data_IF_009142608855
#
_entry.id   IF_009142608855
#
_cell.length_a   1.000
_cell.length_b   1.000
_cell.length_c   1.000
_cell.angle_alpha   90.00
_cell.angle_beta   90.00
_cell.angle_gamma   90.00
#
_symmetry.space_group_name_H-M   'P 1'
#
loop_
_entity.id
_entity.type
_entity.pdbx_description
1 polymer ?
#
# COMPACT_ATOMS: atom_id res chain seq x y z
N UNK A 1 28.39 48.82 -46.56
CA UNK A 1 28.38 47.41 -46.44
C UNK A 1 29.88 47.07 -45.95
N UNK A 2 29.37 46.56 -44.89
CA UNK A 2 30.88 46.29 -43.80
C UNK A 2 30.76 44.40 -43.62
N UNK A 3 31.84 44.39 -43.79
CA UNK A 3 32.78 42.91 -43.86
C UNK A 3 32.79 41.73 -42.38
N UNK A 4 32.24 41.01 -42.21
CA UNK A 4 32.09 39.88 -41.83
C UNK A 4 33.90 39.72 -41.15
N UNK A 5 33.66 39.56 -39.82
CA UNK A 5 34.68 38.74 -38.99
C UNK A 5 34.04 37.63 -37.62
N UNK A 6 33.60 36.43 -37.89
CA UNK A 6 33.92 35.00 -37.35
C UNK A 6 34.11 35.20 -35.80
N UNK A 7 33.13 33.82 -35.64
CA UNK A 7 33.16 32.76 -34.09
C UNK A 7 33.56 33.13 -32.94
N UNK A 8 32.70 33.15 -31.88
CA UNK A 8 32.90 32.36 -31.01
C UNK A 8 32.67 31.08 -30.71
N UNK A 9 33.54 30.54 -30.46
CA UNK A 9 33.14 28.58 -30.09
C UNK A 9 32.89 28.72 -28.25
N UNK A 10 31.75 29.04 -27.99
CA UNK A 10 31.06 28.47 -26.78
C UNK A 10 30.94 27.16 -26.76
N UNK A 11 32.01 26.21 -26.26
CA UNK A 11 31.79 24.99 -25.88
C UNK A 11 30.61 24.50 -25.41
N UNK A 12 30.49 23.18 -26.06
CA UNK A 12 29.28 22.80 -25.13
C UNK A 12 30.03 21.56 -23.61
N UNK A 13 29.89 22.62 -22.86
CA UNK A 13 29.92 21.44 -21.70
C UNK A 13 28.90 20.46 -21.05
N UNK A 14 28.67 19.78 -21.78
CA UNK A 14 27.86 18.46 -21.81
C UNK A 14 28.82 17.93 -20.43
N UNK A 15 27.73 17.76 -19.34
CA UNK A 15 27.64 17.67 -18.05
C UNK A 15 26.79 16.33 -18.49
N UNK A 16 27.63 15.25 -19.18
CA UNK A 16 27.19 14.26 -18.53
C UNK A 16 27.15 13.62 -17.06
N UNK A 17 25.85 13.82 -16.59
CA UNK A 17 25.24 13.31 -15.40
C UNK A 17 25.51 11.80 -15.35
N UNK A 18 26.47 10.84 -15.62
CA UNK A 18 26.32 9.75 -15.49
C UNK A 18 26.01 9.08 -13.93
N UNK A 19 24.64 9.06 -14.71
CA UNK A 19 23.89 8.29 -13.37
C UNK A 19 23.91 6.96 -13.36
N UNK A 20 25.20 6.24 -12.80
CA UNK A 20 25.26 5.09 -13.19
C UNK A 20 23.97 4.85 -11.66
N UNK A 21 22.81 4.69 -12.41
CA UNK A 21 22.52 3.43 -11.58
C UNK A 21 22.80 3.00 -11.34
N UNK A 22 23.16 2.12 -10.15
CA UNK A 22 23.85 1.14 -9.36
C UNK A 22 22.93 -0.08 -9.46
N UNK A 23 22.97 -0.98 -10.73
CA UNK A 23 21.81 -1.95 -10.61
C UNK A 23 21.56 -3.00 -9.92
N UNK A 24 20.55 -2.57 -8.90
CA UNK A 24 19.64 -3.58 -7.78
C UNK A 24 20.68 -4.75 -8.19
N UNK A 25 21.07 -5.01 -7.10
CA UNK A 25 22.09 -6.70 -6.94
C UNK A 25 21.00 -6.87 -6.25
N UNK A 26 19.84 -8.11 -6.45
CA UNK A 26 19.29 -8.98 -5.85
C UNK A 26 19.96 -10.19 -5.52
N UNK A 27 19.30 -10.87 -4.39
CA UNK A 27 19.87 -12.43 -4.06
C UNK A 27 18.46 -13.28 -4.60
N UNK A 28 19.59 -13.87 -5.56
CA UNK A 28 18.71 -15.30 -5.85
C UNK A 28 17.74 -16.07 -4.98
N UNK A 29 17.97 -16.12 -3.90
CA UNK A 29 17.33 -17.08 -2.86
C UNK A 29 16.67 -16.34 -2.65
N UNK A 30 15.84 -15.17 -2.22
CA UNK A 30 15.46 -13.99 -1.91
C UNK A 30 14.57 -14.11 -3.09
N UNK A 31 14.53 -13.91 -4.23
CA UNK A 31 13.75 -14.79 -5.06
C UNK A 31 13.49 -15.56 -5.24
N UNK A 32 13.97 -16.58 -5.26
CA UNK A 32 13.20 -17.85 -5.27
C UNK A 32 12.37 -17.89 -4.11
N UNK A 33 12.40 -17.20 -3.03
CA UNK A 33 11.24 -17.39 -1.45
C UNK A 33 10.21 -16.65 -2.43
N UNK A 34 10.05 -15.88 -2.42
CA UNK A 34 8.64 -14.49 -3.36
C UNK A 34 8.68 -15.86 -4.35
N UNK A 35 9.15 -16.31 -4.84
CA UNK A 35 8.36 -17.37 -6.16
C UNK A 35 7.63 -18.54 -4.84
N UNK A 36 8.35 -18.91 -3.99
CA UNK A 36 7.44 -20.06 -3.68
C UNK A 36 6.16 -19.54 -3.00
N UNK A 37 6.15 -18.59 -2.67
CA UNK A 37 5.41 -18.04 -2.28
C UNK A 37 4.22 -17.42 -3.06
N UNK A 38 4.12 -17.48 -3.83
CA UNK A 38 3.32 -17.12 -5.48
C UNK A 38 3.10 -16.34 -5.35
N UNK A 39 4.65 -15.17 -5.45
CA UNK A 39 4.67 -13.61 -5.51
C UNK A 39 5.40 -13.34 -7.07
N UNK A 40 5.37 -14.39 -7.63
CA UNK A 40 6.33 -14.34 -9.04
C UNK A 40 6.11 -13.43 -9.57
N UNK A 41 4.63 -13.79 -9.84
CA UNK A 41 4.06 -12.37 -10.89
C UNK A 41 3.50 -10.82 -10.13
N UNK A 42 3.74 -10.58 -9.52
CA UNK A 42 3.30 -9.48 -8.76
C UNK A 42 3.88 -8.24 -8.68
N UNK A 43 3.31 -7.38 -8.09
CA UNK A 43 4.28 -5.83 -7.62
C UNK A 43 5.49 -6.35 -6.73
N UNK A 44 5.11 -7.23 -5.74
CA UNK A 44 6.31 -7.54 -4.97
C UNK A 44 7.31 -8.02 -5.44
N UNK A 45 7.41 -8.88 -6.11
CA UNK A 45 8.63 -9.53 -7.01
C UNK A 45 9.61 -7.68 -7.73
N UNK A 46 8.50 -7.45 -8.61
CA UNK A 46 9.43 -6.31 -9.14
C UNK A 46 9.56 -5.22 -8.18
N UNK A 47 9.18 -5.17 -6.91
CA UNK A 47 9.81 -3.95 -6.14
C UNK A 47 10.94 -4.77 -5.91
N UNK A 48 10.61 -5.65 -5.70
CA UNK A 48 12.54 -6.31 -4.71
C UNK A 48 13.72 -6.19 -5.94
N UNK A 49 13.44 -6.44 -6.89
CA UNK A 49 13.90 -6.37 -8.34
C UNK A 49 14.36 -4.85 -8.54
N UNK A 50 14.24 -4.36 -7.88
CA UNK A 50 14.00 -2.57 -8.00
C UNK A 50 14.72 -1.81 -6.89
N UNK A 51 15.03 -2.64 -5.72
CA UNK A 51 15.34 -2.51 -4.56
C UNK A 51 14.46 -0.94 -3.53
N UNK A 52 13.19 -1.28 -4.21
CA UNK A 52 12.37 -0.77 -3.28
C UNK A 52 11.63 -1.36 -2.18
N UNK A 53 11.80 -2.43 -2.17
CA UNK A 53 11.53 -3.76 -1.63
C UNK A 53 13.09 -4.52 -0.70
N UNK A 54 13.22 -4.30 0.23
CA UNK A 54 14.55 -4.65 0.86
C UNK A 54 13.86 -5.48 2.24
N UNK A 55 15.28 -6.89 2.31
CA UNK A 55 15.41 -7.76 3.07
C UNK A 55 15.17 -7.02 4.61
N UNK A 56 14.81 -7.09 5.60
CA UNK A 56 15.03 -6.76 7.09
C UNK A 56 15.23 -7.76 8.17
N UNK A 57 14.68 -8.79 7.77
CA UNK A 57 14.40 -9.73 8.49
C UNK A 57 15.29 -11.02 7.61
N UNK A 58 15.83 -11.98 7.77
CA UNK A 58 15.52 -13.09 6.89
C UNK A 58 16.56 -14.08 8.43
N UNK A 59 15.33 -15.09 8.79
CA UNK A 59 15.14 -15.89 9.71
C UNK A 59 14.96 -17.69 9.36
N UNK A 60 15.71 -18.64 9.84
CA UNK A 60 15.17 -20.03 9.39
C UNK A 60 14.17 -20.35 9.07
N UNK A 61 12.76 -19.29 9.48
CA UNK A 61 11.90 -19.97 9.41
C UNK A 61 10.98 -18.66 7.97
N UNK A 62 11.35 -17.67 8.43
CA UNK A 62 10.83 -16.47 7.24
C UNK A 62 12.04 -15.64 7.12
N UNK A 63 11.29 -14.68 5.41
CA UNK A 63 11.79 -13.20 4.98
C UNK A 63 10.91 -12.42 5.42
N UNK A 64 11.34 -11.11 5.65
CA UNK A 64 10.23 -10.00 5.72
C UNK A 64 11.24 -8.63 4.83
N UNK A 65 10.45 -8.48 4.25
CA UNK A 65 10.90 -7.06 3.17
C UNK A 65 10.19 -5.97 3.82
N UNK A 66 10.75 -4.66 3.39
CA UNK A 66 10.22 -3.61 3.69
C UNK A 66 10.13 -2.51 3.09
N UNK A 67 9.60 -1.43 2.31
CA UNK A 67 9.33 -0.50 1.50
C UNK A 67 9.98 0.69 2.39
N UNK A 68 11.10 1.27 1.91
CA UNK A 68 11.54 2.69 2.79
C UNK A 68 10.84 4.02 2.57
N UNK A 69 9.95 3.71 1.49
CA UNK A 69 8.65 4.84 1.06
C UNK A 69 7.63 5.14 1.72
N UNK A 70 7.34 3.80 2.37
CA UNK A 70 6.31 3.67 3.30
C UNK A 70 5.91 4.70 4.62
N UNK A 71 5.06 5.01 4.76
CA UNK A 71 5.01 6.26 5.90
C UNK A 71 5.43 5.16 7.20
N UNK A 72 4.43 3.96 7.40
CA UNK A 72 4.39 2.97 8.67
C UNK A 72 3.79 3.62 9.66
N UNK A 73 3.09 4.77 9.94
CA UNK A 73 2.70 5.11 11.14
C UNK A 73 1.90 4.38 12.11
N UNK A 74 1.54 4.74 13.49
CA UNK A 74 0.50 4.43 14.27
C UNK A 74 -0.16 5.83 14.69
N UNK A 75 -1.29 6.23 13.92
CA UNK A 75 -2.10 6.83 14.54
C UNK A 75 -3.12 6.42 14.88
N UNK A 76 -4.14 7.57 15.43
CA UNK A 76 -5.59 7.36 15.79
C UNK A 76 -6.17 7.96 14.54
N UNK A 77 -7.41 7.17 14.34
CA UNK A 77 -8.23 7.63 13.24
C UNK A 77 -8.38 9.19 13.44
N UNK A 78 -9.15 9.97 14.22
CA UNK A 78 -9.33 11.44 14.02
C UNK A 78 -8.44 12.06 13.24
N UNK A 79 -6.92 11.84 12.89
CA UNK A 79 -5.61 12.09 12.84
C UNK A 79 -4.76 11.57 11.55
N UNK A 80 -5.83 10.46 11.06
CA UNK A 80 -4.81 9.46 10.50
C UNK A 80 -5.12 10.12 9.24
N UNK A 81 -3.87 9.88 7.97
CA UNK A 81 -3.59 9.85 6.42
C UNK A 81 -3.76 9.01 5.79
N UNK A 82 -2.61 7.57 6.55
CA UNK A 82 -2.22 6.60 6.33
C UNK A 82 -3.46 5.68 7.36
N UNK A 83 -3.71 4.42 6.51
CA UNK A 83 -4.42 3.87 6.70
C UNK A 83 -3.74 2.52 6.35
N UNK A 84 -3.88 1.03 6.97
CA UNK A 84 -3.28 -0.26 6.67
C UNK A 84 -3.99 -1.42 6.91
N UNK A 85 -3.94 -2.09 5.82
CA UNK A 85 -4.67 -3.67 6.02
C UNK A 85 -3.41 -4.58 5.92
N UNK A 86 -3.24 -5.57 6.56
CA UNK A 86 -2.59 -7.03 6.33
C UNK A 86 -3.48 -7.57 5.59
N UNK A 87 -2.71 -7.99 4.69
CA UNK A 87 -3.51 -9.27 3.71
C UNK A 87 -2.67 -10.24 3.67
N UNK A 88 -3.82 -11.58 3.76
CA UNK A 88 -2.99 -12.96 3.51
C UNK A 88 -2.48 -12.93 1.94
N UNK A 89 -1.87 -13.95 1.71
CA UNK A 89 -0.89 -14.23 -0.10
C UNK A 89 -2.18 -13.82 -0.48
N UNK A 90 -3.45 -14.78 -0.82
CA UNK A 90 -4.40 -15.34 -1.03
C UNK A 90 -4.67 -13.98 -1.74
N UNK A 91 -5.35 -12.80 -0.93
CA UNK A 91 -6.17 -12.08 -0.59
C UNK A 91 -4.83 -10.69 -1.66
N UNK A 92 -4.20 -10.93 -1.37
CA UNK A 92 -2.89 -9.88 -1.32
C UNK A 92 -2.56 -10.03 -3.12
N UNK A 93 -2.22 -11.23 -3.56
CA UNK A 93 -2.60 -11.96 -5.26
C UNK A 93 -3.84 -11.25 -5.80
N UNK A 94 -4.72 -11.65 -5.28
CA UNK A 94 -6.26 -11.57 -6.14
C UNK A 94 -6.49 -9.73 -6.12
N UNK A 95 -5.57 -8.64 -5.36
CA UNK A 95 -6.05 -7.28 -5.37
C UNK A 95 -5.20 -6.82 -6.23
N UNK A 96 -3.37 -7.18 -5.96
CA UNK A 96 -2.42 -6.71 -7.15
C UNK A 96 -2.84 -7.18 -8.26
N UNK A 97 -3.50 -8.21 -8.86
CA UNK A 97 -4.36 -8.57 -10.06
C UNK A 97 -5.50 -8.34 -10.41
N UNK A 98 -5.89 -7.27 -9.86
CA UNK A 98 -7.03 -6.74 -10.01
C UNK A 98 -6.37 -4.96 -10.12
N UNK A 99 -5.07 -4.82 -10.32
CA UNK A 99 -4.41 -3.85 -9.74
C UNK A 99 -4.64 -2.42 -8.70
N UNK A 100 -5.14 -2.76 -7.82
CA UNK A 100 -5.28 -2.19 -6.61
C UNK A 100 -7.05 -1.34 -6.78
N UNK A 101 -7.46 -2.20 -7.45
CA UNK A 101 -8.79 -1.19 -7.90
C UNK A 101 -9.84 -1.30 -6.77
N UNK A 102 -9.94 -2.91 -6.27
CA UNK A 102 -10.98 -3.53 -5.66
C UNK A 102 -10.32 -4.12 -4.19
N UNK A 103 -10.46 -4.09 -3.07
CA UNK A 103 -10.31 -4.60 -2.45
C UNK A 103 -11.12 -6.19 -1.96
N UNK A 104 -10.70 -7.18 -2.44
CA UNK A 104 -11.50 -8.68 -2.43
C UNK A 104 -12.34 -8.89 -1.51
N UNK A 105 -12.02 -8.62 -0.26
CA UNK A 105 -12.56 -8.82 1.50
C UNK A 105 -14.45 -7.78 1.15
N UNK A 106 -14.02 -6.96 0.51
CA UNK A 106 -15.14 -6.28 0.81
C UNK A 106 -16.62 -7.26 0.31
N UNK A 107 -16.30 -7.77 -0.52
CA UNK A 107 -17.62 -8.77 -0.62
C UNK A 107 -17.79 -10.16 0.11
N UNK A 108 -16.75 -10.21 0.97
CA UNK A 108 -16.53 -11.62 1.76
C UNK A 108 -17.35 -11.63 2.80
N UNK A 109 -17.96 -12.65 3.77
CA UNK A 109 -18.57 -12.51 4.67
C UNK A 109 -17.10 -13.19 5.72
N UNK A 110 -15.75 -12.57 5.66
CA UNK A 110 -14.67 -12.13 6.48
C UNK A 110 -14.33 -11.04 6.61
N UNK A 111 -13.23 -11.08 7.61
CA UNK A 111 -13.05 -9.70 8.40
C UNK A 111 -12.18 -8.95 7.53
N UNK A 112 -12.74 -7.82 6.78
CA UNK A 112 -12.08 -6.78 5.91
C UNK A 112 -11.77 -5.55 6.36
N UNK A 113 -11.15 -5.87 7.75
CA UNK A 113 -10.53 -3.92 8.36
C UNK A 113 -9.46 -3.11 7.53
N UNK A 114 -9.32 -2.30 7.93
CA UNK A 114 -8.69 -1.31 8.20
C UNK A 114 -8.17 -0.36 9.28
N UNK A 115 -6.61 -0.11 9.34
CA UNK A 115 -6.57 0.81 10.62
C UNK A 115 -5.86 1.45 10.50
N UNK A 116 -5.52 3.06 11.16
CA UNK A 116 -4.69 3.69 11.36
C UNK A 116 -3.28 3.50 11.92
N UNK A 117 -3.41 2.12 12.74
CA UNK A 117 -2.04 1.96 13.27
C UNK A 117 -1.59 0.41 12.36
N UNK A 118 -0.49 1.34 12.01
CA UNK A 118 0.49 0.02 10.93
C UNK A 118 0.80 -1.20 12.43
N UNK A 119 0.87 -0.80 13.19
CA UNK A 119 1.58 -2.50 13.69
C UNK A 119 0.64 -2.89 14.37
N UNK A 120 -0.70 -2.36 14.22
CA UNK A 120 -2.04 -3.11 14.83
C UNK A 120 -2.00 -4.51 13.57
N UNK A 121 -1.99 -3.52 12.07
CA UNK A 121 -2.22 -4.19 11.08
C UNK A 121 -0.97 -5.50 10.64
N UNK A 122 0.27 -4.93 10.77
CA UNK A 122 1.36 -6.00 10.65
C UNK A 122 0.94 -7.12 11.39
N UNK A 123 0.71 -6.93 13.04
CA UNK A 123 0.57 -7.90 13.42
C UNK A 123 -0.53 -9.28 13.55
N UNK A 124 -1.25 -9.19 12.14
CA UNK A 124 -2.08 -10.08 11.24
C UNK A 124 -1.44 -11.19 10.74
N UNK A 125 0.06 -10.45 10.50
CA UNK A 125 0.69 -11.25 9.65
C UNK A 125 1.70 -12.29 10.37
N UNK A 126 1.77 -13.57 10.04
CA UNK A 126 2.99 -14.36 10.98
C UNK A 126 3.42 -15.62 10.36
N UNK A 127 4.52 -16.30 10.46
CA UNK A 127 4.98 -17.33 9.96
C UNK A 127 3.88 -18.35 9.67
N UNK A 128 3.08 -18.46 9.90
CA UNK A 128 1.46 -19.22 9.65
C UNK A 128 0.63 -18.74 8.59
N UNK A 129 0.66 -17.51 8.15
CA UNK A 129 -0.56 -16.76 7.86
C UNK A 129 0.75 -15.50 7.47
N UNK A 130 1.53 -16.16 6.44
CA UNK A 130 2.08 -14.84 6.10
C UNK A 130 1.55 -13.92 5.23
N UNK A 131 1.79 -12.99 4.56
CA UNK A 131 1.04 -11.65 3.70
C UNK A 131 2.16 -10.45 3.86
N UNK A 132 1.16 -9.81 2.96
CA UNK A 132 1.65 -8.12 2.70
C UNK A 132 0.97 -7.18 3.56
N UNK A 133 1.49 -6.16 4.31
CA UNK A 133 0.32 -5.27 4.56
C UNK A 133 0.51 -3.95 3.42
N UNK A 134 -0.35 -3.57 3.35
CA UNK A 134 -0.41 -2.40 2.04
C UNK A 134 -1.19 -1.36 2.90
N UNK A 135 -0.46 -0.13 3.11
CA UNK A 135 -0.83 1.43 3.29
C UNK A 135 -1.73 1.98 1.99
N UNK A 136 -2.88 2.76 2.50
CA UNK A 136 -3.55 3.69 1.91
C UNK A 136 -3.47 5.15 2.41
N UNK A 137 -2.81 5.63 1.93
CA UNK A 137 -2.30 7.04 1.51
C UNK A 137 -3.98 8.13 1.33
N UNK A 138 -4.62 8.63 2.13
CA UNK A 138 -5.84 9.88 2.07
C UNK A 138 -4.73 10.89 1.52
N UNK A 139 -6.05 11.94 0.61
CA UNK A 139 -5.47 13.39 0.07
C UNK A 139 -5.29 13.60 1.07
N UNK A 140 -5.34 14.44 2.70
CA UNK A 140 -5.27 14.82 3.64
C UNK A 140 -5.28 13.93 4.88
N UNK A 141 -4.62 14.41 6.15
CA UNK A 141 -5.08 13.58 7.34
C UNK A 141 -6.26 13.77 7.46
N UNK A 142 -6.51 12.87 8.51
CA UNK A 142 -8.25 13.07 8.93
C UNK A 142 -9.48 12.68 8.19
N UNK A 143 -9.15 12.98 6.54
CA UNK A 143 -10.07 12.72 5.50
C UNK A 143 -11.07 11.49 5.13
N UNK A 144 -10.56 10.31 5.53
CA UNK A 144 -11.80 9.45 5.72
C UNK A 144 -12.40 9.17 7.12
N UNK A 145 -11.95 9.80 8.37
CA UNK A 145 -12.60 9.68 9.95
C UNK A 145 -13.48 11.04 9.41
N UNK A 146 -13.16 12.44 8.63
CA UNK A 146 -14.56 12.93 8.52
C UNK A 146 -15.96 12.63 7.59
N UNK A 147 -14.95 11.66 6.76
CA UNK A 147 -16.19 11.58 5.80
C UNK A 147 -17.16 9.85 6.44
N UNK A 148 -16.61 8.97 6.91
CA UNK A 148 -16.99 8.11 7.48
C UNK A 148 -17.72 8.00 8.71
N UNK A 149 -16.68 8.75 9.60
CA UNK A 149 -17.72 9.13 11.26
C UNK A 149 -18.62 10.37 11.17
N UNK A 150 -17.78 11.52 10.99
CA UNK A 150 -17.78 13.10 10.99
C UNK A 150 -19.57 13.03 10.45
N UNK A 151 -19.47 13.20 8.77
CA UNK A 151 -20.99 13.14 7.64
C UNK A 151 -21.81 12.21 8.18
N UNK A 152 -20.75 11.17 7.74
CA UNK A 152 -21.51 9.47 7.45
C UNK A 152 -22.03 8.59 8.60
N UNK A 153 -21.51 8.99 9.84
CA UNK A 153 -22.14 8.79 11.49
C UNK A 153 -21.64 7.32 11.91
N UNK A 154 -21.08 6.84 10.55
CA UNK A 154 -20.00 5.28 10.82
C UNK A 154 -19.49 5.13 12.05
N UNK A 155 -20.16 4.10 12.83
CA UNK A 155 -18.84 4.07 14.14
C UNK A 155 -17.53 3.12 13.98
N UNK A 156 -16.32 3.62 13.75
CA UNK A 156 -15.51 3.18 14.06
C UNK A 156 -15.20 1.81 15.56
N UNK A 157 -14.53 1.17 15.13
CA UNK A 157 -13.83 0.43 16.77
C UNK A 157 -12.43 0.90 17.62
N UNK A 158 -12.64 1.23 18.50
CA UNK A 158 -10.98 1.49 19.39
C UNK A 158 -10.06 0.69 18.84
N UNK A 159 -9.87 -0.25 18.65
CA UNK A 159 -8.81 -1.77 18.53
C UNK A 159 -8.04 -0.87 17.32
N UNK A 160 -6.73 -0.80 16.94
CA UNK A 160 -5.91 -0.15 16.26
C UNK A 160 -5.98 1.40 16.00
N UNK A 161 -6.15 2.13 16.44
CA UNK A 161 -6.56 3.33 17.09
C UNK A 161 -7.90 3.89 15.85
N UNK A 162 -8.63 2.84 15.84
CA UNK A 162 -9.57 3.64 15.50
C UNK A 162 -10.31 2.64 13.91
N UNK A 163 -10.65 1.21 14.37
CA UNK A 163 -10.63 0.53 12.83
C UNK A 163 -12.21 0.73 11.91
N UNK A 164 -12.03 0.76 10.87
CA UNK A 164 -12.79 0.53 9.76
C UNK A 164 -13.25 -0.73 9.38
N UNK A 165 -14.44 -1.66 9.33
CA UNK A 165 -14.72 -2.55 9.00
C UNK A 165 -15.64 -2.60 7.61
N UNK A 166 -14.74 -3.00 6.37
CA UNK A 166 -15.12 -2.70 4.72
C UNK A 166 -16.07 -3.65 4.53
N UNK A 167 -16.02 -4.48 5.00
CA UNK A 167 -16.74 -6.08 4.32
C UNK A 167 -18.33 -5.81 4.98
N UNK A 168 -18.91 -6.83 4.19
CA UNK A 168 -20.94 -6.63 4.34
C UNK A 168 -21.67 -6.09 5.96
N UNK A 169 -20.76 -7.12 6.49
CA UNK A 169 -21.08 -7.03 8.52
C UNK A 169 -20.82 -5.78 8.92
N UNK A 170 -19.49 -4.94 8.32
CA UNK A 170 -18.42 -4.26 9.08
C UNK A 170 -19.19 -2.76 9.62
N UNK A 171 -18.84 -2.00 9.59
CA UNK A 171 -18.95 -0.58 9.87
C UNK A 171 -20.10 0.14 8.90
N UNK A 172 -20.44 -0.27 8.19
CA UNK A 172 -21.86 0.35 7.75
C UNK A 172 -23.05 -0.05 8.48
N UNK A 173 -22.98 -0.83 9.10
CA UNK A 173 -24.07 -1.36 10.33
C UNK A 173 -24.96 0.14 11.29
N UNK A 174 -23.45 1.15 11.34
CA UNK A 174 -23.56 2.03 12.27
C UNK A 174 -23.77 3.44 11.85
N UNK A 175 -23.50 3.49 10.01
CA UNK A 175 -23.91 4.39 9.18
C UNK A 175 -25.10 4.75 9.07
N UNK A 176 -24.75 6.14 8.28
CA UNK A 176 -26.21 6.67 7.77
C UNK A 176 -27.10 5.93 6.73
N UNK A 177 -28.37 6.20 6.53
CA UNK A 177 -29.13 5.24 5.66
C UNK A 177 -28.45 5.24 4.14
N UNK A 178 -27.87 6.19 3.81
CA UNK A 178 -26.92 6.14 2.44
C UNK A 178 -25.67 4.86 2.48
N UNK A 179 -24.76 5.55 3.48
CA UNK A 179 -23.31 4.40 4.02
C UNK A 179 -24.15 2.79 4.10
N UNK A 180 -24.88 2.89 4.95
CA UNK A 180 -25.50 1.43 5.56
C UNK A 180 -26.07 0.72 4.20
N UNK A 181 -26.55 1.70 3.24
CA UNK A 181 -27.07 0.72 1.69
C UNK A 181 -25.92 0.76 1.10
N UNK A 182 -25.17 1.27 0.94
CA UNK A 182 -23.76 1.37 -0.08
C UNK A 182 -23.17 0.40 0.38
N UNK A 183 -22.17 0.42 1.92
CA UNK A 183 -21.72 -0.63 2.22
C UNK A 183 -20.73 0.53 1.93
N UNK A 184 -19.90 0.72 3.24
CA UNK A 184 -18.56 2.00 3.39
C UNK A 184 -16.67 1.25 2.18
N UNK A 185 -17.18 -0.40 2.09
CA UNK A 185 -15.85 -0.90 1.26
C UNK A 185 -16.54 -0.41 0.10
N UNK A 186 -17.91 -0.55 -0.40
CA UNK A 186 -17.80 -0.11 -1.83
C UNK A 186 -17.00 1.26 -1.88
N UNK A 187 -17.59 1.87 -1.20
CA UNK A 187 -17.46 3.44 -1.14
C UNK A 187 -15.86 3.72 -1.32
N UNK A 188 -15.27 2.75 -0.39
CA UNK A 188 -13.32 3.00 -0.47
C UNK A 188 -12.90 2.54 -2.05
N UNK A 189 -13.50 1.60 -2.26
CA UNK A 189 -13.48 0.83 -3.39
C UNK A 189 -13.84 1.86 -4.86
N UNK A 190 -14.52 2.64 -4.56
CA UNK A 190 -14.56 4.08 -5.77
C UNK A 190 -13.36 4.53 -5.50
N UNK A 191 -13.39 5.43 -4.30
CA UNK A 191 -12.36 6.20 -4.03
C UNK A 191 -10.33 5.77 -4.54
N UNK A 192 -10.68 4.10 -4.59
CA UNK A 192 -9.22 3.47 -5.55
C UNK A 192 -9.17 3.48 -6.91
N UNK A 193 -10.26 3.61 -7.79
CA UNK A 193 -10.61 3.35 -8.84
C UNK A 193 -11.19 4.34 -9.99
N UNK A 194 -12.02 5.19 -8.91
CA UNK A 194 -12.47 5.80 -9.71
C UNK A 194 -11.84 7.37 -10.07
N UNK A 195 -12.30 7.89 -11.29
CA UNK A 195 -11.07 9.38 -10.93
C UNK A 195 -11.99 10.75 -10.68
N UNK A 196 -11.75 11.77 -9.72
CA UNK A 196 -10.25 11.70 -9.34
C UNK A 196 -9.77 10.61 -8.42
N UNK A 197 -8.92 9.78 -8.36
CA UNK A 197 -8.37 8.94 -7.56
C UNK A 197 -8.38 9.16 -6.15
N UNK A 198 -8.64 9.15 -5.35
CA UNK A 198 -8.43 9.98 -3.64
C UNK A 198 -7.75 9.03 -2.91
N UNK A 199 -7.42 7.55 -3.19
CA UNK A 199 -6.28 6.64 -2.18
C UNK A 199 -5.17 6.21 -2.97
N UNK A 200 -4.20 6.84 -2.36
CA UNK A 200 -3.30 5.93 -3.24
C UNK A 200 -2.57 4.72 -1.98
N UNK A 201 -2.00 3.49 -2.57
CA UNK A 201 -1.84 2.45 -2.61
C UNK A 201 -0.17 1.92 -2.38
N UNK A 202 0.35 1.84 -1.11
CA UNK A 202 1.93 1.18 -1.19
C UNK A 202 1.57 -0.08 -0.63
N UNK A 203 2.82 -0.89 -0.71
CA UNK A 203 2.69 -2.12 -0.45
C UNK A 203 4.30 -1.38 0.87
N UNK A 204 3.41 -1.56 2.01
CA UNK A 204 4.76 -1.12 3.23
C UNK A 204 5.67 -2.36 3.71
N UNK A 205 5.08 -3.81 3.99
CA UNK A 205 5.47 -4.58 4.60
C UNK A 205 5.21 -5.88 3.95
N UNK A 206 6.08 -6.85 3.73
CA UNK A 206 6.15 -8.17 3.38
C UNK A 206 6.51 -9.49 4.34
N UNK A 207 5.84 -10.22 4.30
CA UNK A 207 6.26 -11.54 5.14
C UNK A 207 5.70 -12.87 4.62
N UNK A 208 7.60 -13.20 4.55
CA UNK A 208 6.89 -14.59 3.46
C UNK A 208 7.57 -15.64 4.29
N UNK A 209 6.92 -16.67 4.37
CA UNK A 209 7.18 -17.59 4.67
C UNK A 209 8.34 -18.54 4.00
N UNK A 210 9.56 -19.48 4.57
CA UNK A 210 10.69 -20.26 4.04
C UNK A 210 10.15 -21.93 4.12
#
# INVERSE_FOLDING_TARGET
MNLNKKAFLISPFLLAMSSFSMACTTDPQIEGIITQNGLAGTKVMSMYKNCTLTVTANTQNKVTLTNSKAAKRDNVAEKAMYWYRGMGLNEYIAFDGNKYKNIPCVTQASFCGIAPEYTYSQSYLTNRNPGVVIEFSTIEPSWLYNDFTTKHHCQYKAEGGGTYGLGVTGTSASCDAEYRRIGIGNVFNRWLSEKPIKIDVIISYVLLAK
#
